data_IF_318519545419
#
_entry.id   IF_318519545419
#
_cell.length_a   1.000
_cell.length_b   1.000
_cell.length_c   1.000
_cell.angle_alpha   90.00
_cell.angle_beta   90.00
_cell.angle_gamma   90.00
#
_symmetry.space_group_name_H-M   'P 1'
#
loop_
_entity.id
_entity.type
_entity.pdbx_description
1 polymer ?
#
# COMPACT_ATOMS: atom_id res chain seq x y z
N UNK A 1 -9.94 -20.03 -12.57
CA UNK A 1 -10.62 -18.97 -12.00
C UNK A 1 -9.39 -18.07 -11.88
N UNK A 2 -9.10 -17.13 -12.67
CA UNK A 2 -8.75 -16.26 -12.36
C UNK A 2 -9.00 -15.25 -11.09
N UNK A 3 -8.19 -15.57 -9.74
CA UNK A 3 -8.14 -14.59 -9.08
C UNK A 3 -7.57 -13.21 -8.81
N UNK A 4 -8.81 -12.16 -8.38
CA UNK A 4 -8.55 -11.26 -9.18
C UNK A 4 -7.13 -10.68 -7.80
N UNK A 5 -5.88 -9.68 -8.50
CA UNK A 5 -4.70 -9.91 -7.91
C UNK A 5 -5.03 -8.62 -6.12
N UNK A 6 -4.35 -8.67 -5.17
CA UNK A 6 -4.07 -7.50 -4.38
C UNK A 6 -3.06 -7.02 -4.41
N UNK A 7 -3.16 -5.66 -4.87
CA UNK A 7 -2.32 -4.34 -4.97
C UNK A 7 -1.75 -4.21 -3.81
N UNK A 8 -0.45 -4.10 -3.40
CA UNK A 8 0.15 -3.15 -2.40
C UNK A 8 0.79 -2.11 -2.55
N UNK A 9 1.32 -1.43 -1.92
CA UNK A 9 1.79 0.06 -1.53
C UNK A 9 2.29 -0.47 -0.94
N UNK A 10 3.98 -0.25 -0.30
CA UNK A 10 4.95 -0.43 0.51
C UNK A 10 4.78 0.86 1.04
N UNK A 11 3.88 2.14 0.81
CA UNK A 11 4.09 3.53 1.50
C UNK A 11 5.72 3.71 2.58
N UNK A 12 6.00 4.02 3.51
CA UNK A 12 7.26 4.88 4.09
C UNK A 12 8.04 3.32 4.12
N UNK A 13 9.28 3.21 3.35
CA UNK A 13 10.69 2.73 3.28
C UNK A 13 11.05 2.32 4.27
N UNK A 14 10.96 3.27 5.15
CA UNK A 14 11.78 2.85 6.56
C UNK A 14 10.53 2.48 7.94
N UNK A 15 9.31 2.09 6.73
CA UNK A 15 8.67 1.52 7.95
C UNK A 15 8.68 0.08 8.25
N UNK A 16 7.63 -0.81 9.36
CA UNK A 16 7.85 -2.03 9.73
C UNK A 16 7.12 -3.02 8.53
N UNK A 17 6.77 -2.61 6.99
CA UNK A 17 5.95 -2.94 6.25
C UNK A 17 6.48 -3.91 5.82
N UNK A 18 7.46 -4.10 5.24
CA UNK A 18 8.39 -5.28 4.44
C UNK A 18 8.38 -5.93 5.17
N UNK A 19 8.90 -6.30 6.43
CA UNK A 19 9.17 -6.85 7.23
C UNK A 19 7.82 -7.99 7.14
N UNK A 20 7.01 -7.11 7.69
CA UNK A 20 5.85 -8.07 7.74
C UNK A 20 4.92 -8.38 6.38
N UNK A 21 5.07 -8.04 5.50
CA UNK A 21 5.03 -8.32 3.87
C UNK A 21 6.12 -9.96 4.07
N UNK A 22 7.56 -9.76 4.13
CA UNK A 22 7.75 -11.12 3.72
C UNK A 22 7.78 -12.58 4.68
N UNK A 23 7.47 -11.85 6.13
CA UNK A 23 6.83 -12.75 7.65
C UNK A 23 5.30 -13.52 6.35
N UNK A 24 4.79 -13.03 6.03
CA UNK A 24 3.41 -12.92 5.33
C UNK A 24 3.23 -14.14 3.98
N UNK A 25 3.86 -13.37 3.57
CA UNK A 25 4.29 -13.85 2.02
C UNK A 25 5.35 -15.41 2.46
N UNK A 26 5.88 -15.75 3.49
CA UNK A 26 6.71 -16.77 3.54
C UNK A 26 6.03 -18.24 4.36
N UNK A 27 4.48 -17.42 4.91
CA UNK A 27 3.15 -18.39 5.27
C UNK A 27 2.57 -19.07 4.32
N UNK A 28 2.27 -18.72 2.78
CA UNK A 28 1.76 -19.26 2.00
C UNK A 28 0.06 -19.31 2.14
N UNK A 29 -0.52 -18.16 3.19
CA UNK A 29 -1.70 -18.46 4.03
C UNK A 29 -2.39 -17.69 2.68
N UNK A 30 -1.81 -16.60 2.01
CA UNK A 30 -2.69 -16.29 1.22
C UNK A 30 -2.93 -16.66 -0.30
N UNK A 31 -4.05 -16.51 -0.65
CA UNK A 31 -5.20 -17.49 -2.31
C UNK A 31 -4.42 -16.53 -3.22
N UNK A 32 -5.02 -15.19 -2.92
CA UNK A 32 -5.03 -14.73 -3.72
C UNK A 32 -3.62 -13.34 -4.45
N UNK A 33 -2.94 -13.93 -5.91
CA UNK A 33 -1.65 -13.42 -6.27
C UNK A 33 -1.57 -11.69 -5.58
N UNK A 34 -0.24 -11.62 -4.95
CA UNK A 34 -0.13 -10.24 -4.72
C UNK A 34 0.73 -9.21 -5.51
N UNK A 35 0.63 -8.22 -5.90
CA UNK A 35 1.15 -7.30 -6.95
C UNK A 35 1.80 -6.26 -5.46
N UNK A 36 3.12 -6.43 -5.52
CA UNK A 36 3.97 -5.16 -5.06
C UNK A 36 4.26 -4.13 -5.38
N UNK A 37 4.02 -2.77 -4.91
CA UNK A 37 4.37 -1.67 -5.83
C UNK A 37 5.40 -1.31 -4.62
N UNK A 38 6.95 -1.03 -4.87
CA UNK A 38 7.85 -0.72 -4.06
C UNK A 38 9.30 -0.91 -5.12
N UNK A 39 10.64 -0.89 -4.13
CA UNK A 39 12.04 -0.11 -5.10
C UNK A 39 12.39 -1.60 -4.74
N UNK A 40 12.79 -2.32 -6.08
CA UNK A 40 13.75 -3.61 -5.64
C UNK A 40 15.13 -3.61 -5.29
N UNK A 41 15.90 -2.24 -4.89
CA UNK A 41 16.92 -2.16 -3.96
C UNK A 41 16.48 -1.99 -3.08
N UNK A 42 15.52 -1.57 -2.36
CA UNK A 42 15.06 -1.37 -0.92
C UNK A 42 14.95 -3.01 -0.75
N UNK A 43 13.83 -3.41 -1.30
CA UNK A 43 13.43 -4.97 -1.03
C UNK A 43 14.44 -6.04 -1.13
N UNK A 44 15.31 -5.66 -2.11
CA UNK A 44 16.80 -6.58 -2.01
C UNK A 44 17.86 -6.03 -0.26
N UNK A 45 18.06 -5.02 -0.30
CA UNK A 45 18.50 -4.86 1.01
C UNK A 45 17.88 -5.07 2.46
N UNK A 46 16.35 -4.72 2.72
CA UNK A 46 15.30 -5.09 3.64
C UNK A 46 15.98 -6.53 3.72
N UNK A 47 15.16 -7.80 2.57
CA UNK A 47 15.57 -8.69 2.84
C UNK A 47 16.54 -9.44 3.26
N UNK A 48 17.99 -8.92 2.91
CA UNK A 48 19.38 -9.14 3.28
C UNK A 48 19.35 -8.78 4.87
N UNK A 49 19.18 -7.58 5.30
CA UNK A 49 19.08 -7.62 6.82
C UNK A 49 18.29 -8.32 7.56
N UNK A 50 17.19 -8.78 6.94
CA UNK A 50 15.99 -9.53 7.77
C UNK A 50 16.06 -11.37 7.68
N UNK A 51 16.79 -11.24 6.77
CA UNK A 51 17.43 -13.09 6.56
C UNK A 51 16.59 -13.49 5.27
N UNK A 52 15.86 -12.96 4.73
CA UNK A 52 15.16 -13.54 3.96
C UNK A 52 15.24 -13.49 2.49
N UNK A 53 14.82 -14.36 1.83
CA UNK A 53 15.41 -15.13 0.72
C UNK A 53 14.62 -15.56 -0.75
N UNK A 54 13.43 -14.24 -0.91
CA UNK A 54 12.25 -14.55 -2.15
C UNK A 54 13.01 -14.39 -3.30
N UNK A 55 12.56 -14.98 -4.35
CA UNK A 55 12.71 -14.49 -5.52
C UNK A 55 11.74 -12.69 -5.90
N UNK A 56 12.48 -12.66 -6.61
CA UNK A 56 11.55 -11.78 -7.37
C UNK A 56 11.26 -11.73 -8.60
N UNK A 57 9.92 -11.46 -9.26
CA UNK A 57 9.58 -11.04 -10.14
C UNK A 57 9.60 -9.97 -10.25
N UNK A 58 9.71 -9.21 -11.82
CA UNK A 58 9.52 -7.75 -12.39
C UNK A 58 8.39 -7.49 -13.38
N UNK A 59 7.62 -7.16 -13.00
CA UNK A 59 6.02 -6.70 -13.64
C UNK A 59 6.35 -5.44 -14.15
N UNK A 60 5.88 -5.29 -15.20
CA UNK A 60 5.56 -3.91 -16.49
C UNK A 60 3.98 -4.18 -16.23
N UNK A 61 3.84 -2.36 -15.57
CA UNK A 61 2.30 -1.88 -15.19
C UNK A 61 1.74 -2.21 -16.29
N UNK A 62 1.68 -1.81 -17.40
CA UNK A 62 1.32 -2.01 -18.71
C UNK A 62 1.15 -3.26 -19.39
N UNK A 63 1.41 -4.17 -19.13
CA UNK A 63 1.45 -5.43 -19.62
C UNK A 63 0.90 -6.52 -18.49
N UNK A 64 0.10 -5.69 -17.18
CA UNK A 64 -0.14 -7.09 -15.74
C UNK A 64 -1.39 -8.04 -16.62
N UNK A 65 -1.64 -8.17 -17.07
CA UNK A 65 -3.08 -9.18 -17.67
C UNK A 65 -2.36 -10.38 -18.13
N UNK A 66 -1.40 -10.46 -18.86
CA UNK A 66 -0.24 -11.38 -19.75
C UNK A 66 0.53 -12.15 -18.97
N UNK A 67 0.84 -11.61 -17.70
CA UNK A 67 1.44 -12.20 -16.51
C UNK A 67 0.59 -13.43 -16.13
N UNK A 68 0.75 -14.67 -15.52
CA UNK A 68 0.35 -15.21 -15.16
C UNK A 68 0.90 -15.46 -13.32
N UNK A 69 0.38 -14.71 -12.66
CA UNK A 69 0.59 -14.37 -11.30
C UNK A 69 0.34 -15.83 -10.32
N UNK A 70 1.32 -15.58 -9.54
CA UNK A 70 1.49 -16.27 -8.34
C UNK A 70 2.40 -15.49 -6.93
N UNK A 71 2.14 -16.62 -5.99
CA UNK A 71 3.13 -15.75 -4.59
C UNK A 71 4.33 -16.75 -4.44
N UNK A 72 4.35 -17.34 -5.23
CA UNK A 72 5.81 -18.25 -4.98
C UNK A 72 7.10 -16.93 -5.65
N UNK A 73 6.79 -16.23 -6.17
CA UNK A 73 7.27 -14.92 -5.80
C UNK A 73 7.29 -13.38 -5.76
N UNK A 74 8.04 -12.85 -5.19
CA UNK A 74 7.43 -11.13 -5.15
C UNK A 74 7.57 -10.45 -6.70
N UNK A 75 5.65 -10.47 -6.52
CA UNK A 75 5.59 -9.65 -8.18
C UNK A 75 5.79 -8.77 -7.31
N UNK A 76 6.86 -7.70 -7.94
CA UNK A 76 7.15 -6.18 -8.14
C UNK A 76 6.97 -5.49 -8.93
N UNK A 77 6.61 -4.63 -9.37
CA UNK A 77 6.25 -3.27 -10.17
C UNK A 77 7.40 -2.27 -9.05
N UNK A 78 8.17 -2.10 -9.87
CA UNK A 78 9.67 -1.35 -9.53
C UNK A 78 9.53 0.34 -9.62
N UNK A 79 9.58 0.55 -8.64
CA UNK A 79 9.37 2.21 -8.43
C UNK A 79 10.97 2.92 -8.17
N UNK A 80 11.82 3.92 -8.51
CA UNK A 80 12.58 4.15 -8.14
C UNK A 80 13.11 4.41 -6.69
N UNK A 81 13.63 4.24 -5.82
CA UNK A 81 13.98 4.76 -4.30
C UNK A 81 15.54 4.05 -4.42
N UNK A 82 16.74 5.46 -3.86
CA UNK A 82 17.69 4.61 -3.48
C UNK A 82 18.12 4.80 -1.99
N UNK A 83 18.06 3.84 -1.11
CA UNK A 83 18.43 3.70 0.37
C UNK A 83 19.68 3.10 0.68
N UNK A 84 20.72 4.07 1.21
CA UNK A 84 21.77 4.26 1.94
C UNK A 84 21.59 2.62 2.43
N UNK A 85 20.69 2.40 3.48
CA UNK A 85 21.04 0.90 4.39
C UNK A 85 19.47 0.45 4.06
N UNK A 86 19.34 -0.64 4.93
CA UNK A 86 17.90 -0.95 4.72
C UNK A 86 16.59 -0.29 5.84
N UNK A 87 17.38 0.06 6.33
CA UNK A 87 16.50 1.68 7.24
C UNK A 87 17.17 2.41 8.26
N UNK A 88 16.37 3.52 7.62
CA UNK A 88 16.74 4.68 7.89
C UNK A 88 15.63 5.74 8.79
N UNK A 89 16.17 7.07 9.32
CA UNK A 89 15.19 7.60 9.88
C UNK A 89 14.55 8.40 8.92
N UNK A 90 13.21 8.26 9.33
CA UNK A 90 12.09 8.49 8.00
C UNK A 90 11.93 9.75 8.21
N UNK A 91 11.79 10.65 7.08
CA UNK A 91 12.27 12.01 6.89
C UNK A 91 11.14 12.45 5.38
N UNK A 92 11.75 13.47 4.56
CA UNK A 92 11.21 14.03 3.65
C UNK A 92 11.91 13.18 2.22
N UNK A 93 12.56 12.59 2.31
CA UNK A 93 13.69 12.10 1.25
C UNK A 93 12.30 10.86 0.55
N UNK A 94 11.87 9.83 1.31
CA UNK A 94 10.99 9.02 0.68
C UNK A 94 9.90 9.76 -0.02
N UNK A 95 9.42 11.19 0.27
CA UNK A 95 7.93 11.87 -0.35
C UNK A 95 7.78 11.26 -2.38
N UNK A 96 8.87 11.52 -2.63
CA UNK A 96 8.58 11.53 -3.96
C UNK A 96 8.68 9.91 -4.27
N UNK A 97 9.24 8.86 -3.95
CA UNK A 97 9.12 8.11 -3.52
C UNK A 97 7.36 6.95 -3.68
N UNK A 98 7.19 7.68 -2.26
CA UNK A 98 5.86 7.62 -1.92
C UNK A 98 4.82 7.90 -2.92
N UNK A 99 4.81 9.07 -2.94
CA UNK A 99 3.93 9.95 -4.15
C UNK A 99 3.62 9.19 -5.49
N UNK A 100 5.07 9.06 -6.01
CA UNK A 100 4.86 8.03 -7.46
C UNK A 100 4.62 6.59 -7.50
N UNK A 101 4.52 5.47 -5.48
CA UNK A 101 4.19 4.64 -5.68
C UNK A 101 2.67 4.82 -5.54
N UNK A 102 1.77 5.68 -5.24
CA UNK A 102 0.44 5.45 -4.98
C UNK A 102 -0.10 6.07 -5.91
N UNK A 103 0.83 7.03 -7.08
CA UNK A 103 0.05 7.89 -8.91
C UNK A 103 0.11 6.20 -9.08
N UNK A 104 0.84 5.43 -9.33
CA UNK A 104 1.27 4.15 -10.04
C UNK A 104 0.28 3.45 -9.82
N UNK A 105 0.01 3.01 -8.43
CA UNK A 105 -1.16 2.61 -7.83
C UNK A 105 -2.34 2.88 -8.73
N UNK A 106 -3.04 4.02 -8.13
CA UNK A 106 -4.51 4.58 -8.50
C UNK A 106 -4.54 3.90 -9.95
N UNK A 107 -3.46 4.60 -10.70
CA UNK A 107 -3.69 4.36 -12.34
C UNK A 107 -3.90 3.05 -12.58
N UNK A 108 -3.06 1.87 -11.94
CA UNK A 108 -3.07 0.29 -12.41
C UNK A 108 -4.39 -0.02 -11.96
N UNK A 109 -4.86 0.31 -10.73
CA UNK A 109 -6.48 -0.18 -10.48
C UNK A 109 -7.23 0.61 -11.11
N UNK A 110 -7.02 2.10 -12.17
CA UNK A 110 -8.18 1.89 -13.07
C UNK A 110 -7.89 1.01 -14.45
N UNK A 111 -7.12 1.20 -14.31
CA UNK A 111 -6.69 0.63 -15.79
C UNK A 111 -6.98 -0.84 -16.09
N UNK A 112 -7.15 -1.68 -14.84
CA UNK A 112 -6.97 -3.05 -14.46
C UNK A 112 -7.88 -3.54 -13.62
N UNK A 113 -9.13 -2.50 -13.28
CA UNK A 113 -9.99 -2.79 -12.85
C UNK A 113 -9.66 -3.93 -11.04
N UNK A 114 -8.52 -3.69 -10.65
CA UNK A 114 -8.13 -4.16 -9.29
C UNK A 114 -9.17 -3.16 -8.31
N UNK A 115 -9.75 -4.49 -7.37
CA UNK A 115 -10.61 -4.24 -6.40
C UNK A 115 -10.21 -4.37 -5.29
N UNK A 116 -8.87 -4.53 -5.11
CA UNK A 116 -8.39 -5.02 -3.65
C UNK A 116 -7.12 -4.43 -3.57
N UNK A 117 -7.00 -3.11 -2.77
CA UNK A 117 -5.76 -2.58 -2.38
C UNK A 117 -5.43 -2.40 -0.99
N UNK A 118 -4.39 -2.68 -0.40
CA UNK A 118 -3.46 -2.32 0.88
C UNK A 118 -2.16 -1.11 0.28
N UNK A 119 -2.68 -0.26 1.32
CA UNK A 119 -0.79 0.69 1.68
C UNK A 119 -0.62 0.34 2.75
N UNK A 120 0.95 0.37 2.74
CA UNK A 120 1.46 0.32 4.09
C UNK A 120 1.67 1.73 4.89
N UNK A 121 2.18 1.90 5.67
CA UNK A 121 2.03 3.16 7.00
C UNK A 121 2.82 4.30 6.05
N UNK A 122 2.17 5.32 6.22
CA UNK A 122 2.79 6.82 5.77
C UNK A 122 3.02 7.82 7.07
N UNK A 123 3.60 8.65 6.71
CA UNK A 123 4.25 9.53 7.65
C UNK A 123 3.42 10.92 7.72
N UNK A 124 2.27 10.96 8.29
CA UNK A 124 1.14 12.23 8.38
C UNK A 124 2.18 13.59 8.36
N UNK A 125 3.11 13.45 9.34
CA UNK A 125 4.07 14.86 9.42
C UNK A 125 4.92 15.22 7.80
N UNK A 126 5.74 13.78 7.44
CA UNK A 126 6.11 13.98 6.02
C UNK A 126 5.22 13.79 4.96
N UNK A 127 5.04 13.14 4.87
CA UNK A 127 4.14 12.91 3.79
C UNK A 127 2.53 13.78 3.32
N UNK A 128 1.84 13.46 4.15
CA UNK A 128 0.29 14.05 4.26
C UNK A 128 0.31 15.64 4.32
N UNK A 129 1.65 16.18 5.21
CA UNK A 129 1.73 17.68 5.16
C UNK A 129 0.63 18.49 5.90
N UNK A 130 -0.11 18.00 6.36
CA UNK A 130 -1.71 18.34 7.02
C UNK A 130 -2.47 18.68 5.92
N UNK A 131 -2.39 18.26 5.02
CA UNK A 131 -3.36 18.85 3.39
C UNK A 131 -4.66 17.86 3.54
N UNK A 132 -4.17 16.45 4.60
CA UNK A 132 -5.35 15.23 4.71
C UNK A 132 -5.55 14.64 6.26
N UNK A 133 -6.26 14.86 6.82
CA UNK A 133 -6.35 14.09 8.00
C UNK A 133 -5.98 12.85 7.99
N UNK A 134 -5.65 11.83 6.66
CA UNK A 134 -5.39 10.44 7.02
C UNK A 134 -5.33 9.98 5.60
N UNK A 135 -4.86 8.86 5.90
CA UNK A 135 -4.63 8.16 4.39
C UNK A 135 -6.07 7.61 3.54
N UNK A 136 -7.03 7.74 4.13
CA UNK A 136 -8.32 6.93 3.55
C UNK A 136 -8.97 8.75 3.13
N UNK A 137 -8.72 9.96 3.25
CA UNK A 137 -9.07 11.24 2.72
C UNK A 137 -7.76 11.57 1.34
N UNK A 138 -6.91 10.95 1.67
CA UNK A 138 -6.39 10.98 0.57
C UNK A 138 -6.35 10.39 -0.74
N UNK A 139 -6.76 8.95 -0.27
CA UNK A 139 -7.32 7.94 -1.03
C UNK A 139 -8.19 8.88 -1.78
N UNK A 140 -9.33 9.07 -1.36
CA UNK A 140 -10.59 9.13 -1.65
C UNK A 140 -10.69 10.47 -2.40
N UNK A 141 -9.56 11.44 -2.14
CA UNK A 141 -9.61 12.77 -2.96
C UNK A 141 -8.98 12.27 -4.50
N UNK A 142 -8.24 11.27 -4.77
CA UNK A 142 -7.62 10.90 -5.79
C UNK A 142 -8.18 10.00 -6.82
N UNK A 143 -9.49 9.52 -5.91
CA UNK A 143 -10.49 8.88 -6.10
C UNK A 143 -11.96 8.88 -6.63
N UNK A 144 -11.60 10.69 -6.57
CA UNK A 144 -12.49 11.55 -6.95
C UNK A 144 -14.19 11.05 -6.53
N UNK A 145 -14.13 10.17 -4.90
CA UNK A 145 -15.35 9.71 -4.72
C UNK A 145 -15.83 10.19 -3.48
N UNK A 146 -16.99 10.53 -3.24
CA UNK A 146 -17.60 11.58 -2.64
C UNK A 146 -18.30 10.76 -1.30
N UNK A 147 -18.22 9.80 -2.02
CA UNK A 147 -19.16 8.22 -0.90
C UNK A 147 -18.20 7.14 -0.67
N UNK A 148 -16.83 8.02 0.80
CA UNK A 148 -16.43 6.76 1.29
C UNK A 148 -16.55 6.48 2.58
N UNK A 149 -17.02 5.06 3.02
CA UNK A 149 -16.70 4.78 4.61
C UNK A 149 -16.03 3.92 5.02
N UNK A 150 -15.25 4.45 5.82
CA UNK A 150 -14.80 4.00 7.21
C UNK A 150 -15.26 2.52 7.63
N UNK A 151 -14.79 1.43 7.19
CA UNK A 151 -15.05 0.18 7.99
C UNK A 151 -13.96 -0.32 8.78
N UNK A 152 -14.38 -0.25 10.52
CA UNK A 152 -13.71 -0.92 11.82
C UNK A 152 -13.98 -2.50 11.56
N UNK A 153 -13.47 -3.35 11.33
CA UNK A 153 -13.68 -4.38 11.00
C UNK A 153 -13.14 -5.60 12.10
N UNK A 154 -14.19 -6.44 12.53
CA UNK A 154 -13.50 -7.54 13.51
C UNK A 154 -14.76 -8.56 13.06
N UNK A 155 -14.22 -10.02 13.76
CA UNK A 155 -15.50 -11.18 13.43
C UNK A 155 -16.54 -11.00 14.06
N UNK A 156 -15.82 -10.63 15.53
CA UNK A 156 -17.69 -10.72 16.55
C UNK A 156 -18.04 -8.86 16.24
N UNK A 157 -17.51 -7.83 16.18
CA UNK A 157 -17.63 -6.40 16.02
C UNK A 157 -17.18 -5.57 15.07
N UNK A 158 -18.49 -5.36 13.72
CA UNK A 158 -17.58 -4.28 12.94
C UNK A 158 -18.63 -3.15 13.02
N UNK A 159 -18.00 -1.59 13.00
CA UNK A 159 -18.00 -0.38 13.12
C UNK A 159 -18.01 0.16 12.28
N UNK A 160 -19.20 1.02 11.38
CA UNK A 160 -18.70 2.38 10.56
C UNK A 160 -19.37 3.30 10.68
N UNK A 161 -18.37 4.16 11.34
CA UNK A 161 -18.51 5.73 12.26
C UNK A 161 -19.29 6.58 10.77
N UNK A 162 -20.27 7.10 10.96
CA UNK A 162 -21.33 8.21 9.96
C UNK A 162 -20.17 9.09 10.01
N UNK A 163 -19.52 10.18 10.82
CA UNK A 163 -18.63 11.04 11.00
C UNK A 163 -17.12 10.70 11.70
N UNK A 164 -16.48 11.33 10.87
CA UNK A 164 -14.86 11.20 11.38
C UNK A 164 -14.29 12.64 12.13
N UNK A 165 -13.63 12.59 12.88
CA UNK A 165 -12.57 14.26 13.12
C UNK A 165 -13.98 14.95 13.41
N UNK A 166 -15.01 14.93 13.90
CA UNK A 166 -15.81 16.11 14.02
C UNK A 166 -15.57 16.35 15.82
N UNK A 167 -15.96 17.53 16.51
CA UNK A 167 -16.59 17.63 17.63
C UNK A 167 -17.75 17.03 17.80
N UNK A 168 -18.15 16.50 19.24
CA UNK A 168 -19.46 15.95 19.28
C UNK A 168 -20.51 17.12 19.37
N UNK A 169 -20.52 18.20 19.60
CA UNK A 169 -21.38 19.15 19.02
C UNK A 169 -21.71 19.45 17.65
N UNK A 170 -20.75 19.29 16.61
CA UNK A 170 -21.28 19.24 15.24
C UNK A 170 -21.60 18.52 14.54
N UNK A 171 -21.89 17.22 15.48
CA UNK A 171 -22.08 16.04 14.74
C UNK A 171 -23.80 15.84 13.93
N UNK A 172 -24.85 16.38 14.84
CA UNK A 172 -25.62 17.04 14.20
C UNK A 172 -26.55 17.34 13.55
N UNK A 173 -25.47 18.49 13.32
CA UNK A 173 -25.50 19.49 11.75
C UNK A 173 -24.95 18.76 10.33
N UNK A 174 -24.51 17.38 10.50
CA UNK A 174 -23.86 16.44 9.26
C UNK A 174 -24.64 15.23 9.28
N UNK A 175 -25.36 14.69 9.76
CA UNK A 175 -26.41 13.75 9.79
C UNK A 175 -27.87 14.28 9.00
#
# INVERSE_FOLDING_TARGET
MNSNPILLVSGEPNSVFLELFFKVINQNVIKNPIILISSKKLIVLQMKRLGYKNNIRLLSATKLKSYKLDNKTINLIDVEYNPNKAFEKISRKSNTFIKKSFELAFKIIKDNNIRKFINGPISKKYFLKKEFLGITEYISEKFFTKNTCMLIFNKKLSVCPITTHLPLKLVSNKI
#
